data_IF_120649395246
#
_entry.id   IF_120649395246
#
_cell.length_a   1.000
_cell.length_b   1.000
_cell.length_c   1.000
_cell.angle_alpha   90.00
_cell.angle_beta   90.00
_cell.angle_gamma   90.00
#
_symmetry.space_group_name_H-M   'P 1'
#
loop_
_entity.id
_entity.type
_entity.pdbx_description
1 polymer ?
#
# COMPACT_ATOMS: atom_id res chain seq x y z
N UNK A 1 -11.34 1.42 28.32
CA UNK A 1 -11.63 3.24 28.22
C UNK A 1 -12.03 3.31 26.94
N UNK A 2 -13.50 4.57 26.72
CA UNK A 2 -13.74 4.73 25.24
C UNK A 2 -12.75 6.03 24.48
N UNK A 3 -12.85 6.15 23.47
CA UNK A 3 -12.03 6.51 22.91
C UNK A 3 -12.39 7.22 21.08
N UNK A 4 -12.39 8.42 21.34
CA UNK A 4 -12.99 8.98 20.12
C UNK A 4 -12.08 9.26 18.83
N UNK A 5 -12.26 9.01 17.64
CA UNK A 5 -11.72 9.25 16.67
C UNK A 5 -12.45 9.82 15.22
N UNK A 6 -12.07 11.08 15.52
CA UNK A 6 -13.18 11.88 14.41
C UNK A 6 -12.18 12.51 12.77
N UNK A 7 -12.90 12.27 11.66
CA UNK A 7 -12.08 12.66 10.65
C UNK A 7 -12.88 13.85 9.41
N UNK A 8 -12.11 14.28 9.09
CA UNK A 8 -12.98 15.21 7.93
C UNK A 8 -11.66 15.34 6.83
N UNK A 9 -12.07 15.41 5.40
CA UNK A 9 -11.64 15.76 4.30
C UNK A 9 -11.20 17.24 4.15
N UNK A 10 -11.81 18.52 4.62
CA UNK A 10 -11.77 19.24 4.50
C UNK A 10 -12.23 19.97 6.06
N UNK A 11 -11.80 20.89 6.52
CA UNK A 11 -11.91 21.62 7.96
C UNK A 11 -12.97 22.62 8.19
N UNK A 12 -14.12 21.87 8.28
CA UNK A 12 -15.68 22.82 8.82
C UNK A 12 -16.42 22.06 9.50
N UNK A 13 -17.46 22.44 9.73
CA UNK A 13 -18.31 22.39 10.77
C UNK A 13 -18.68 20.80 10.87
N UNK A 14 -18.55 19.82 10.58
CA UNK A 14 -18.87 18.86 10.21
C UNK A 14 -17.72 17.92 11.27
N UNK A 15 -16.60 18.73 11.51
CA UNK A 15 -15.17 18.09 12.55
C UNK A 15 -16.39 18.40 13.72
N UNK A 16 -16.79 19.67 14.21
CA UNK A 16 -17.03 20.06 15.46
C UNK A 16 -18.34 18.84 16.24
N UNK A 17 -19.73 18.60 14.86
CA UNK A 17 -21.10 17.36 15.17
C UNK A 17 -20.21 16.13 15.37
N UNK A 18 -19.15 15.92 14.80
CA UNK A 18 -18.32 14.60 15.59
C UNK A 18 -18.13 14.52 16.55
N UNK A 19 -17.32 15.26 16.77
CA UNK A 19 -16.29 15.78 18.43
C UNK A 19 -18.15 15.70 19.20
N UNK A 20 -18.81 16.12 19.18
CA UNK A 20 -19.62 16.40 20.34
C UNK A 20 -20.49 15.33 19.97
N UNK A 21 -21.08 14.22 19.55
CA UNK A 21 -21.68 13.00 19.72
C UNK A 21 -20.80 12.01 20.30
N UNK A 22 -19.18 11.73 20.21
CA UNK A 22 -18.10 11.14 20.52
C UNK A 22 -18.55 11.90 22.13
N UNK A 23 -18.47 13.14 22.61
CA UNK A 23 -18.05 13.69 24.29
C UNK A 23 -19.72 12.82 24.49
N UNK A 24 -20.65 12.76 23.66
CA UNK A 24 -22.58 12.69 24.14
C UNK A 24 -22.23 10.89 24.48
N UNK A 25 -21.26 9.88 23.28
CA UNK A 25 -21.15 8.48 23.81
C UNK A 25 -20.18 8.97 25.12
N UNK A 26 -19.72 9.50 25.47
CA UNK A 26 -18.79 9.29 26.78
C UNK A 26 -17.33 9.00 26.31
N UNK A 27 -16.88 9.76 25.13
CA UNK A 27 -15.22 9.34 25.39
C UNK A 27 -14.42 10.34 25.42
N UNK A 28 -13.59 9.46 26.51
CA UNK A 28 -12.51 10.16 27.53
C UNK A 28 -11.34 10.86 26.68
N UNK A 29 -11.21 10.83 25.51
CA UNK A 29 -10.32 11.48 24.45
C UNK A 29 -10.60 10.78 23.46
N UNK A 30 -10.34 11.99 22.69
CA UNK A 30 -11.19 12.55 21.07
C UNK A 30 -10.05 12.89 20.28
N UNK A 31 -9.89 12.41 19.27
CA UNK A 31 -8.60 12.23 18.25
C UNK A 31 -9.25 12.88 17.65
N UNK A 32 -8.26 14.12 16.39
CA UNK A 32 -9.13 14.56 15.21
C UNK A 32 -8.08 14.48 14.09
N UNK A 33 -8.56 14.29 13.05
CA UNK A 33 -7.35 13.88 12.12
C UNK A 33 -8.27 14.92 10.63
N UNK A 34 -7.46 15.88 10.39
CA UNK A 34 -8.03 16.48 8.95
C UNK A 34 -7.30 15.76 7.83
N UNK A 35 -7.57 14.55 7.20
CA UNK A 35 -6.87 14.35 5.82
C UNK A 35 -8.05 13.89 5.03
N UNK A 36 -7.46 14.68 3.68
CA UNK A 36 -8.28 13.57 2.46
C UNK A 36 -8.61 12.57 2.06
N UNK A 37 -9.61 11.52 1.86
CA UNK A 37 -9.29 10.20 1.87
C UNK A 37 -8.37 9.87 0.77
N UNK A 38 -7.73 10.38 0.06
CA UNK A 38 -6.49 10.30 -1.25
C UNK A 38 -5.44 9.77 -0.28
N UNK A 39 -5.04 10.57 0.91
CA UNK A 39 -3.90 10.60 1.29
C UNK A 39 -4.00 9.29 1.68
N UNK A 40 -2.88 7.88 1.64
CA UNK A 40 -2.27 6.66 2.09
C UNK A 40 -2.09 6.87 3.06
N UNK A 41 -1.20 7.97 4.22
CA UNK A 41 -0.84 8.32 5.49
C UNK A 41 -1.96 9.00 6.28
N UNK A 42 -2.08 8.20 7.26
CA UNK A 42 -2.96 8.72 8.61
C UNK A 42 -1.91 8.56 9.71
N UNK A 43 -1.10 9.97 10.04
CA UNK A 43 -0.46 9.80 11.11
C UNK A 43 -1.38 9.47 12.46
N UNK A 44 -2.55 10.25 12.42
CA UNK A 44 -3.21 10.28 14.07
C UNK A 44 -3.68 9.20 14.17
N UNK A 45 -4.10 7.99 13.47
CA UNK A 45 -4.69 6.94 13.61
C UNK A 45 -4.11 5.89 13.92
N UNK A 46 -2.73 5.78 12.53
CA UNK A 46 -1.09 5.21 13.30
C UNK A 46 -0.98 5.08 14.79
N UNK A 47 -1.27 6.11 15.47
CA UNK A 47 -0.54 6.61 16.43
C UNK A 47 -1.64 6.33 17.99
N UNK A 48 -2.80 6.11 17.49
CA UNK A 48 -3.51 5.94 18.56
C UNK A 48 -3.77 4.26 17.83
N UNK A 49 -4.14 4.13 17.36
CA UNK A 49 -3.95 2.36 17.29
C UNK A 49 -2.60 2.11 18.48
N UNK A 50 -1.45 2.22 18.11
CA UNK A 50 -0.43 2.37 19.37
C UNK A 50 -0.75 2.41 20.43
N UNK A 51 -1.55 3.36 20.78
CA UNK A 51 -1.85 3.78 22.09
C UNK A 51 -3.20 2.84 22.70
N UNK A 52 -3.93 2.08 22.10
CA UNK A 52 -5.06 1.58 22.05
C UNK A 52 -4.29 0.62 23.52
N UNK A 53 -5.26 0.06 24.30
CA UNK A 53 -4.81 -1.28 25.43
C UNK A 53 -6.31 -2.26 25.33
N UNK A 54 -5.70 -3.68 25.60
CA UNK A 54 -7.08 -4.28 26.18
C UNK A 54 -8.06 -3.85 27.00
N UNK A 55 -9.24 -3.62 26.38
CA UNK A 55 -10.13 -3.57 27.29
C UNK A 55 -10.21 -1.71 27.16
N UNK A 56 -10.05 -1.24 25.85
CA UNK A 56 -10.39 0.09 25.47
C UNK A 56 -11.36 -0.84 23.92
N UNK A 57 -12.50 0.83 24.04
CA UNK A 57 -12.92 0.54 22.63
C UNK A 57 -12.74 2.27 22.05
N UNK A 58 -12.58 1.72 20.61
CA UNK A 58 -12.09 2.64 19.44
C UNK A 58 -14.22 2.99 19.20
N UNK A 59 -14.53 4.09 19.68
CA UNK A 59 -15.56 4.86 18.85
C UNK A 59 -15.28 5.54 17.35
N UNK A 60 -16.13 5.63 16.55
CA UNK A 60 -15.97 6.44 15.97
C UNK A 60 -17.27 6.68 14.85
N UNK A 61 -17.99 7.96 14.30
CA UNK A 61 -18.95 8.67 14.37
C UNK A 61 -19.81 7.74 13.12
N UNK A 62 -18.81 7.02 12.31
CA UNK A 62 -18.93 6.32 10.86
C UNK A 62 -18.35 5.89 10.39
N UNK A 63 -18.27 4.18 9.73
CA UNK A 63 -17.11 4.07 9.94
C UNK A 63 -16.23 4.24 8.28
N UNK A 64 -17.35 4.69 7.60
CA UNK A 64 -16.21 5.78 6.45
C UNK A 64 -15.10 6.57 6.93
N UNK A 65 -15.10 6.96 8.70
CA UNK A 65 -14.05 7.91 8.98
C UNK A 65 -13.05 7.00 9.48
N UNK A 66 -13.26 5.45 9.77
CA UNK A 66 -11.88 4.70 10.05
C UNK A 66 -11.44 4.52 8.92
N UNK A 67 -12.08 3.62 7.74
CA UNK A 67 -11.51 3.18 6.63
C UNK A 67 -12.16 3.55 5.48
N UNK A 68 -11.60 3.41 3.81
CA UNK A 68 -11.75 3.46 3.06
C UNK A 68 -12.47 2.83 2.14
N UNK A 69 -12.63 1.58 2.95
CA UNK A 69 -13.08 0.67 2.11
C UNK A 69 -13.24 -0.36 2.76
N UNK A 70 -14.00 -1.87 2.64
CA UNK A 70 -14.54 -3.17 3.94
C UNK A 70 -13.37 -3.46 4.16
N UNK A 71 -12.24 -3.76 3.36
CA UNK A 71 -11.06 -4.48 3.29
C UNK A 71 -10.42 -3.56 4.72
N UNK A 72 -10.23 -2.58 4.74
CA UNK A 72 -8.95 -2.10 5.26
C UNK A 72 -10.02 -1.80 6.80
N UNK A 73 -11.45 -1.67 6.88
CA UNK A 73 -11.88 -2.20 7.88
C UNK A 73 -11.63 -3.52 8.63
N UNK A 74 -11.66 -3.86 7.95
CA UNK A 74 -11.43 -5.80 8.27
C UNK A 74 -10.44 -6.10 8.37
N UNK A 75 -9.76 -5.47 7.65
CA UNK A 75 -8.01 -5.50 8.51
C UNK A 75 -7.49 -5.06 9.83
N UNK A 76 -8.34 -3.48 9.87
CA UNK A 76 -8.33 -3.04 11.41
C UNK A 76 -8.61 -4.30 12.60
N UNK A 77 -9.71 -4.35 11.85
CA UNK A 77 -10.27 -5.08 13.42
C UNK A 77 -9.99 -6.55 13.52
N UNK A 78 -9.26 -7.14 12.24
CA UNK A 78 -8.69 -8.34 12.52
C UNK A 78 -7.32 -8.21 13.42
N UNK A 79 -6.52 -7.21 13.88
CA UNK A 79 -5.84 -6.51 14.32
C UNK A 79 -6.52 -5.94 16.39
N UNK A 80 -7.51 -5.21 16.28
CA UNK A 80 -8.66 -5.05 17.29
C UNK A 80 -8.85 -5.65 18.10
N UNK A 81 -9.69 -7.30 17.94
CA UNK A 81 -10.09 -8.06 18.58
C UNK A 81 -8.97 -8.82 19.28
N UNK A 82 -8.11 -9.33 18.26
CA UNK A 82 -6.95 -10.86 19.00
C UNK A 82 -6.41 -9.57 20.27
N UNK A 83 -6.71 -8.27 20.26
CA UNK A 83 -5.89 -7.52 21.58
C UNK A 83 -6.87 -7.06 22.70
N UNK A 84 -8.24 -7.14 22.53
CA UNK A 84 -9.21 -7.45 23.28
C UNK A 84 -9.85 -6.07 23.37
N UNK A 85 -9.15 -5.14 21.92
CA UNK A 85 -9.68 -3.93 21.92
C UNK A 85 -11.13 -3.78 21.20
N UNK A 86 -12.17 -3.50 21.39
CA UNK A 86 -13.63 -3.15 21.24
C UNK A 86 -13.30 -2.10 19.58
N UNK A 87 -14.43 -2.11 18.31
CA UNK A 87 -15.21 -1.04 17.83
C UNK A 87 -16.35 -1.08 18.00
N UNK A 88 -16.87 0.34 17.86
CA UNK A 88 -18.05 0.83 17.72
C UNK A 88 -18.18 2.13 17.16
N UNK A 89 -19.29 2.24 16.22
CA UNK A 89 -19.75 2.80 15.53
C UNK A 89 -21.45 3.69 15.92
N UNK A 90 -21.11 4.87 15.95
CA UNK A 90 -22.00 5.81 16.30
C UNK A 90 -23.92 5.49 15.53
N UNK A 91 -23.39 5.81 14.07
CA UNK A 91 -24.66 5.69 13.37
C UNK A 91 -24.73 4.54 12.33
N UNK A 92 -23.70 3.22 12.72
CA UNK A 92 -23.91 2.45 12.03
C UNK A 92 -23.93 1.01 13.09
N UNK A 93 -24.54 0.10 12.37
CA UNK A 93 -25.40 -1.09 13.59
C UNK A 93 -23.95 -2.06 13.42
N UNK A 94 -22.65 -1.40 14.18
CA UNK A 94 -21.55 -2.02 14.15
C UNK A 94 -20.98 -1.65 15.21
N UNK A 95 -20.95 -2.95 16.08
CA UNK A 95 -20.07 -2.41 17.75
C UNK A 95 -19.93 -4.09 17.75
N UNK A 96 -18.35 -4.18 17.95
CA UNK A 96 -17.60 -5.41 18.52
C UNK A 96 -17.44 -6.16 19.68
N UNK A 97 -17.74 -5.50 20.74
CA UNK A 97 -17.92 -5.46 21.68
C UNK A 97 -19.04 -6.15 22.48
N UNK A 98 -20.38 -6.23 21.28
CA UNK A 98 -21.19 -7.31 21.77
C UNK A 98 -21.24 -9.08 20.88
N UNK A 99 -21.47 -9.88 21.24
CA UNK A 99 -21.60 -10.68 20.43
C UNK A 99 -22.43 -10.86 19.11
N UNK A 100 -23.29 -9.58 19.21
CA UNK A 100 -24.27 -9.91 17.61
C UNK A 100 -23.60 -8.57 16.83
N UNK A 101 -22.95 -7.92 17.59
CA UNK A 101 -22.10 -7.01 16.51
C UNK A 101 -20.86 -7.51 15.55
N UNK A 102 -20.34 -8.53 16.17
CA UNK A 102 -18.67 -9.91 16.40
C UNK A 102 -19.44 -10.47 14.78
N UNK A 103 -20.73 -10.77 14.89
CA UNK A 103 -21.39 -11.41 14.18
C UNK A 103 -21.33 -10.94 12.59
N UNK A 104 -21.80 -9.93 13.08
CA UNK A 104 -22.50 -9.34 11.51
C UNK A 104 -20.80 -8.98 11.05
N UNK A 105 -19.77 -8.70 11.80
CA UNK A 105 -18.64 -8.33 11.85
C UNK A 105 -18.04 -9.14 11.01
N UNK A 106 -17.94 -10.45 11.46
CA UNK A 106 -17.49 -11.31 10.78
C UNK A 106 -17.47 -11.76 9.23
N UNK A 107 -19.21 -11.85 9.40
CA UNK A 107 -20.08 -11.56 7.87
C UNK A 107 -19.11 -11.00 6.87
N UNK A 108 -19.68 -9.69 7.39
CA UNK A 108 -18.87 -8.19 6.30
C UNK A 108 -17.56 -8.60 6.27
N UNK A 109 -16.38 -9.14 7.01
CA UNK A 109 -15.34 -9.43 6.93
C UNK A 109 -15.08 -11.00 6.04
N UNK A 110 -15.79 -11.96 6.04
CA UNK A 110 -16.16 -12.69 5.09
C UNK A 110 -16.45 -12.39 3.38
N UNK A 111 -17.40 -11.46 3.86
CA UNK A 111 -17.62 -10.80 2.12
C UNK A 111 -16.52 -10.18 1.68
N UNK A 112 -15.66 -9.55 2.44
CA UNK A 112 -15.17 -8.40 1.69
C UNK A 112 -13.54 -9.52 1.26
N UNK A 113 -13.32 -10.71 1.95
CA UNK A 113 -12.52 -12.10 1.41
C UNK A 113 -12.87 -12.57 0.42
N UNK A 114 -14.20 -12.70 -0.27
CA UNK A 114 -14.62 -13.19 -0.92
C UNK A 114 -14.96 -12.62 -2.49
N UNK A 115 -15.14 -11.07 -2.29
CA UNK A 115 -15.21 -10.02 -3.09
C UNK A 115 -14.00 -10.12 -3.88
N UNK A 116 -12.62 -10.26 -3.29
CA UNK A 116 -11.23 -10.16 -3.55
C UNK A 116 -10.85 -11.34 -4.48
N UNK A 117 -11.71 -12.77 -4.09
CA UNK A 117 -11.04 -13.73 -4.66
C UNK A 117 -11.88 -13.94 -5.79
N UNK A 118 -13.20 -13.20 -6.20
CA UNK A 118 -13.67 -13.47 -7.48
C UNK A 118 -13.27 -12.20 -8.43
N UNK A 119 -12.77 -11.16 -7.54
CA UNK A 119 -11.61 -10.20 -8.66
C UNK A 119 -10.15 -10.98 -9.22
N UNK A 120 -9.63 -11.47 -8.27
CA UNK A 120 -8.62 -12.03 -8.51
C UNK A 120 -9.28 -13.22 -9.66
N UNK A 121 -9.85 -14.26 -9.13
CA UNK A 121 -10.25 -15.17 -10.14
C UNK A 121 -10.45 -14.63 -12.10
N UNK A 122 -11.12 -13.69 -11.51
CA UNK A 122 -11.81 -12.98 -12.94
C UNK A 122 -10.53 -12.32 -13.67
N UNK A 123 -9.64 -11.71 -12.75
CA UNK A 123 -8.14 -11.42 -13.71
C UNK A 123 -7.33 -12.91 -14.16
N UNK A 124 -7.06 -14.19 -13.15
CA UNK A 124 -6.63 -14.69 -13.45
C UNK A 124 -7.41 -15.56 -15.05
N UNK A 125 -8.44 -15.89 -15.19
CA UNK A 125 -9.35 -16.00 -16.24
C UNK A 125 -9.07 -15.03 -17.37
N UNK A 126 -9.01 -13.79 -17.34
CA UNK A 126 -8.50 -12.91 -18.18
C UNK A 126 -7.49 -12.55 -18.92
N UNK A 127 -6.18 -13.10 -17.93
CA UNK A 127 -4.65 -13.15 -18.65
C UNK A 127 -4.52 -15.01 -19.35
N UNK A 128 -5.06 -15.72 -18.20
CA UNK A 128 -5.31 -16.66 -19.36
C UNK A 128 -5.37 -16.96 -20.90
N UNK A 129 -7.10 -16.15 -20.98
CA UNK A 129 -7.17 -15.90 -22.01
C UNK A 129 -6.74 -15.23 -23.07
N UNK A 130 -5.88 -14.33 -22.47
CA UNK A 130 -5.01 -13.33 -22.95
C UNK A 130 -3.92 -13.82 -23.45
N UNK A 131 -3.31 -14.75 -22.52
CA UNK A 131 -1.96 -15.57 -23.47
C UNK A 131 -2.12 -16.91 -24.40
N UNK A 132 -2.99 -17.08 -24.27
CA UNK A 132 -3.98 -18.47 -25.08
C UNK A 132 -4.15 -17.82 -26.63
N UNK A 133 -4.20 -16.28 -26.16
CA UNK A 133 -4.49 -14.92 -27.54
C UNK A 133 -2.79 -14.56 -28.01
N UNK A 134 -1.90 -15.00 -27.85
CA UNK A 134 -0.21 -14.91 -27.46
C UNK A 134 0.08 -13.71 -26.48
N UNK A 135 -0.75 -13.20 -25.99
CA UNK A 135 -0.63 -12.09 -25.17
C UNK A 135 0.27 -12.36 -24.01
N UNK A 136 1.73 -12.51 -24.00
CA UNK A 136 2.38 -12.98 -22.95
C UNK A 136 2.46 -12.48 -21.50
N UNK A 137 2.86 -10.53 -21.95
CA UNK A 137 1.99 -9.80 -21.07
C UNK A 137 3.81 -9.17 -20.53
N UNK A 138 3.95 -8.63 -19.51
CA UNK A 138 5.29 -8.24 -19.23
C UNK A 138 6.14 -7.02 -19.75
N UNK A 139 7.64 -6.73 -19.01
CA UNK A 139 8.20 -5.90 -19.64
C UNK A 139 8.77 -6.56 -21.11
N UNK A 140 8.54 -5.93 -22.23
CA UNK A 140 9.82 -5.89 -23.31
C UNK A 140 10.84 -6.61 -23.94
N UNK A 141 11.64 -7.83 -24.13
CA UNK A 141 12.59 -8.19 -24.03
C UNK A 141 13.29 -7.77 -25.24
N UNK A 142 14.75 -7.41 -24.83
CA UNK A 142 15.51 -7.10 -25.72
C UNK A 142 15.82 -5.30 -25.10
N UNK A 143 16.51 -4.56 -26.08
CA UNK A 143 16.71 -2.99 -25.54
C UNK A 143 15.84 -2.18 -26.31
N UNK A 144 15.08 -1.45 -26.02
CA UNK A 144 14.13 -0.63 -26.53
C UNK A 144 14.89 0.42 -27.29
N UNK A 145 14.37 0.91 -28.22
CA UNK A 145 14.76 1.74 -29.37
C UNK A 145 15.52 3.14 -28.90
N UNK A 146 14.65 3.40 -27.27
CA UNK A 146 15.02 4.68 -26.94
C UNK A 146 16.53 4.21 -25.83
N UNK A 147 16.82 3.10 -25.59
CA UNK A 147 18.27 2.94 -25.19
C UNK A 147 19.13 2.35 -26.22
N UNK A 148 19.11 2.55 -27.22
CA UNK A 148 20.20 1.99 -28.36
C UNK A 148 21.29 3.03 -28.15
N UNK A 149 21.20 4.36 -28.55
CA UNK A 149 22.29 5.59 -28.11
C UNK A 149 22.88 5.64 -27.42
N UNK A 150 22.32 4.90 -26.23
CA UNK A 150 23.12 5.00 -25.00
C UNK A 150 23.46 3.48 -24.88
N UNK A 151 23.14 2.44 -25.29
CA UNK A 151 23.75 1.21 -25.49
C UNK A 151 24.86 1.68 -26.42
N UNK A 152 25.23 2.13 -27.38
CA UNK A 152 26.09 2.63 -28.29
C UNK A 152 27.51 3.39 -27.64
N UNK A 153 26.58 4.35 -26.55
CA UNK A 153 27.97 5.35 -26.14
C UNK A 153 28.69 4.49 -25.05
N UNK A 154 27.99 3.32 -24.22
CA UNK A 154 28.70 2.56 -23.30
C UNK A 154 29.73 1.20 -24.09
N UNK A 155 28.89 0.85 -24.98
CA UNK A 155 29.80 0.39 -25.77
C UNK A 155 31.46 0.89 -26.44
N UNK A 156 31.17 2.25 -26.79
CA UNK A 156 32.32 2.82 -27.21
C UNK A 156 33.73 3.23 -26.17
N UNK A 157 32.78 3.57 -25.40
CA UNK A 157 33.03 4.07 -23.58
C UNK A 157 34.08 3.27 -23.08
N UNK A 158 33.38 1.28 -22.74
CA UNK A 158 33.93 0.51 -22.63
C UNK A 158 35.06 0.09 -23.19
N UNK A 159 35.02 -0.07 -24.75
CA UNK A 159 36.58 -0.43 -25.93
C UNK A 159 37.33 0.60 -25.58
N UNK A 160 37.04 1.68 -25.34
CA UNK A 160 38.34 2.73 -25.05
C UNK A 160 39.26 2.60 -23.81
N UNK A 161 38.69 2.20 -22.86
CA UNK A 161 39.16 1.12 -21.78
C UNK A 161 39.52 2.39 -20.60
N UNK A 162 39.46 3.84 -21.10
CA UNK A 162 40.30 4.67 -20.26
C UNK A 162 39.40 5.07 -19.10
N UNK A 163 37.97 4.58 -19.24
CA UNK A 163 37.15 5.06 -17.75
C UNK A 163 36.56 3.80 -16.95
N UNK A 164 36.56 3.62 -15.82
CA UNK A 164 36.29 2.48 -15.14
C UNK A 164 34.67 2.34 -15.28
N UNK A 165 34.55 0.62 -14.96
CA UNK A 165 33.08 0.50 -15.47
C UNK A 165 31.98 1.90 -14.57
N UNK A 166 32.50 2.41 -13.57
CA UNK A 166 31.72 2.80 -12.24
C UNK A 166 31.17 4.19 -13.03
N UNK A 167 32.71 5.01 -13.41
CA UNK A 167 32.68 6.22 -14.00
C UNK A 167 32.01 6.29 -15.40
N UNK A 168 31.69 5.35 -16.32
CA UNK A 168 30.81 5.31 -17.49
C UNK A 168 29.27 5.44 -17.06
N UNK A 169 29.34 3.97 -15.58
CA UNK A 169 27.93 4.17 -15.58
C UNK A 169 27.12 5.42 -14.63
N UNK A 170 27.72 5.94 -14.03
CA UNK A 170 28.03 7.60 -13.44
C UNK A 170 27.30 8.53 -14.54
N UNK A 171 28.35 8.78 -15.53
CA UNK A 171 28.27 9.54 -16.46
C UNK A 171 27.36 9.39 -17.49
N UNK A 172 26.94 8.22 -17.69
CA UNK A 172 25.63 8.35 -18.59
C UNK A 172 24.49 8.21 -18.04
N UNK A 173 24.16 7.72 -16.75
CA UNK A 173 23.09 8.16 -15.98
C UNK A 173 22.65 6.79 -15.59
N UNK A 174 23.38 5.70 -15.42
CA UNK A 174 22.94 4.49 -15.63
C UNK A 174 23.29 3.28 -14.12
N UNK A 175 22.72 2.22 -13.96
CA UNK A 175 22.99 1.49 -13.04
C UNK A 175 24.17 0.55 -13.91
N UNK A 176 24.95 0.02 -12.85
CA UNK A 176 25.85 -0.77 -13.76
C UNK A 176 25.42 -1.84 -13.82
N UNK A 177 24.54 -2.49 -12.98
CA UNK A 177 23.95 -3.80 -13.56
C UNK A 177 22.38 -3.23 -14.96
N UNK A 178 22.36 -2.44 -15.36
CA UNK A 178 21.60 -1.57 -17.16
C UNK A 178 23.06 -2.16 -18.25
N UNK A 179 24.48 -1.12 -17.79
CA UNK A 179 25.64 -0.90 -18.35
C UNK A 179 25.99 -2.22 -18.82
N UNK A 180 26.30 -3.44 -18.21
CA UNK A 180 26.26 -4.48 -18.23
C UNK A 180 25.41 -5.52 -19.13
N UNK A 181 24.54 -5.22 -18.71
CA UNK A 181 22.80 -5.62 -20.01
C UNK A 181 23.15 -5.24 -21.15
N UNK A 182 23.81 -3.64 -21.37
CA UNK A 182 23.86 -3.14 -22.46
C UNK A 182 24.91 -4.05 -23.69
N UNK A 183 26.15 -3.91 -22.76
CA UNK A 183 27.15 -4.78 -23.07
C UNK A 183 27.07 -6.04 -23.28
N UNK A 184 26.19 -6.81 -22.79
CA UNK A 184 25.69 -8.64 -23.37
C UNK A 184 25.14 -8.43 -24.15
N UNK A 185 23.80 -7.76 -24.54
CA UNK A 185 23.22 -7.10 -25.54
C UNK A 185 23.82 -6.94 -26.36
N UNK A 186 24.79 -5.82 -26.75
CA UNK A 186 25.83 -5.76 -28.52
C UNK A 186 26.95 -7.04 -28.07
N UNK A 187 26.80 -7.81 -27.58
CA UNK A 187 27.87 -9.10 -28.23
C UNK A 187 29.65 -8.49 -27.40
N UNK A 188 29.86 -7.51 -26.96
CA UNK A 188 30.92 -7.06 -26.17
C UNK A 188 31.27 -7.96 -25.31
N UNK A 189 32.60 -8.47 -25.60
CA UNK A 189 33.55 -9.33 -24.98
C UNK A 189 33.64 -8.64 -23.45
N UNK A 190 33.19 -9.16 -22.28
CA UNK A 190 33.44 -8.32 -20.67
C UNK A 190 34.51 -9.16 -20.47
N UNK A 191 35.65 -8.63 -20.02
CA UNK A 191 36.69 -9.20 -19.59
C UNK A 191 36.23 -9.62 -18.14
N UNK A 192 36.92 -11.15 -17.75
CA UNK A 192 36.30 -11.69 -16.44
C UNK A 192 37.66 -10.61 -15.64
N UNK A 193 37.22 -9.53 -14.27
CA UNK A 193 38.27 -9.66 -13.40
C UNK A 193 39.60 -10.80 -12.61
N UNK A 194 40.07 -10.23 -13.47
CA UNK A 194 41.74 -11.27 -12.50
C UNK A 194 41.82 -10.12 -11.23
N UNK A 195 41.82 -10.73 -10.01
CA UNK A 195 42.20 -10.42 -9.13
C UNK A 195 43.34 -10.27 -9.55
N UNK A 196 44.00 -9.04 -9.00
CA UNK A 196 45.31 -8.54 -8.65
C UNK A 196 45.60 -8.89 -6.79
N UNK A 197 45.99 -9.68 -6.42
CA UNK A 197 46.24 -10.55 -5.27
C UNK A 197 47.42 -9.49 -4.96
#
# INVERSE_FOLDING_TARGET
MKIGYARVSTREQNLDMQVIALEDAGCEKIYEEVVSGVKADRPVLNNLLKQLRPGDVLVVWKLDRLGRSLKHLVDLVQVLIPNNIGLCSLNDPIDTTTSQGRLVFNIFASLAEFERDVIRERTQAGLSAARARGRLGGRPRGLPKKSEATAYAVETLYREGQLSVMQIAKKLGISKSTLYKYLRFRNVAICKYEHQI
#
